data_IF_406136333178
#
_entry.id   IF_406136333178
#
_cell.length_a   1.000
_cell.length_b   1.000
_cell.length_c   1.000
_cell.angle_alpha   90.00
_cell.angle_beta   90.00
_cell.angle_gamma   90.00
#
_symmetry.space_group_name_H-M   'P 1'
#
loop_
_entity.id
_entity.type
_entity.pdbx_description
1 polymer ?
#
# COMPACT_ATOMS: atom_id res chain seq x y z
N UNK A 1 44.03 9.58 -34.51
CA UNK A 1 42.34 10.08 -34.84
C UNK A 1 41.53 9.28 -33.50
N UNK A 2 41.51 10.62 -32.79
CA UNK A 2 41.13 10.23 -31.41
C UNK A 2 39.18 10.20 -31.27
N UNK A 3 38.27 9.43 -31.01
CA UNK A 3 37.08 9.96 -31.28
C UNK A 3 36.63 10.47 -29.82
N UNK A 4 35.93 11.28 -29.64
CA UNK A 4 35.13 11.91 -28.28
C UNK A 4 34.35 10.73 -27.35
N UNK A 5 34.66 11.30 -26.25
CA UNK A 5 34.07 9.91 -25.33
C UNK A 5 32.65 10.99 -25.46
N UNK A 6 31.32 10.19 -25.84
CA UNK A 6 30.08 10.21 -25.07
C UNK A 6 29.61 10.48 -24.19
N UNK A 7 29.64 11.81 -23.33
CA UNK A 7 29.01 11.77 -21.75
C UNK A 7 27.93 11.68 -21.46
N UNK A 8 27.80 10.63 -20.34
CA UNK A 8 26.39 10.34 -19.89
C UNK A 8 25.92 11.57 -18.90
N UNK A 9 25.18 12.38 -19.94
CA UNK A 9 24.50 13.30 -19.08
C UNK A 9 23.78 12.35 -18.19
N UNK A 10 24.11 13.00 -17.22
CA UNK A 10 23.23 12.40 -15.84
C UNK A 10 21.99 13.02 -15.77
N UNK A 11 21.22 11.43 -15.88
CA UNK A 11 19.60 11.23 -16.43
C UNK A 11 19.21 11.36 -15.03
N UNK A 12 18.18 12.15 -15.16
CA UNK A 12 17.29 12.41 -13.98
C UNK A 12 16.08 11.41 -14.15
N UNK A 13 15.88 10.69 -12.88
CA UNK A 13 15.58 9.12 -13.75
C UNK A 13 13.97 9.98 -13.76
N UNK A 14 13.61 9.77 -14.58
CA UNK A 14 12.06 10.26 -15.29
C UNK A 14 11.69 9.90 -14.29
N UNK A 15 10.28 9.97 -13.47
CA UNK A 15 9.30 9.35 -12.69
C UNK A 15 8.82 8.86 -13.40
N UNK A 16 8.85 6.83 -13.08
CA UNK A 16 7.54 6.26 -14.06
C UNK A 16 6.20 7.07 -14.18
N UNK A 17 5.73 7.38 -15.84
CA UNK A 17 4.17 7.36 -16.15
C UNK A 17 3.46 6.68 -15.55
N UNK A 18 3.32 6.34 -14.14
CA UNK A 18 2.11 5.53 -13.89
C UNK A 18 0.73 5.82 -13.94
N UNK A 19 0.02 6.84 -15.03
CA UNK A 19 -0.78 7.36 -14.93
C UNK A 19 -1.51 8.08 -14.16
N UNK A 20 -2.36 8.53 -14.26
CA UNK A 20 -3.60 9.58 -13.12
C UNK A 20 -3.57 8.49 -12.54
N UNK A 21 -2.75 8.62 -10.98
CA UNK A 21 -3.00 7.26 -9.57
C UNK A 21 -4.07 8.52 -8.86
N UNK A 22 -4.31 9.23 -9.53
CA UNK A 22 -5.16 10.44 -7.76
C UNK A 22 -6.96 10.65 -8.56
N UNK A 23 -7.60 9.66 -8.17
CA UNK A 23 -9.35 10.01 -8.32
C UNK A 23 -9.88 10.84 -8.27
N UNK A 24 -10.42 11.53 -8.88
CA UNK A 24 -11.40 12.49 -8.85
C UNK A 24 -12.17 12.54 -7.43
N UNK A 25 -12.90 13.17 -6.77
CA UNK A 25 -13.67 13.24 -5.40
C UNK A 25 -14.80 12.62 -5.69
N UNK A 26 -15.81 12.52 -6.75
CA UNK A 26 -16.76 11.69 -7.65
C UNK A 26 -16.37 10.48 -7.75
N UNK A 27 -15.43 10.19 -8.52
CA UNK A 27 -15.17 8.96 -8.29
C UNK A 27 -14.11 8.24 -7.08
N UNK A 28 -13.58 9.16 -6.43
CA UNK A 28 -13.53 8.57 -5.05
C UNK A 28 -14.55 7.53 -4.29
N UNK A 29 -15.63 8.83 -4.15
CA UNK A 29 -16.71 8.85 -3.43
C UNK A 29 -17.93 7.63 -4.51
N UNK A 30 -17.32 7.38 -5.65
CA UNK A 30 -18.08 6.15 -6.49
C UNK A 30 -17.39 5.11 -5.70
N UNK A 31 -16.06 4.98 -5.94
CA UNK A 31 -15.39 3.76 -5.48
C UNK A 31 -15.49 3.06 -4.35
N UNK A 32 -15.64 4.05 -3.25
CA UNK A 32 -15.83 4.01 -1.69
C UNK A 32 -17.45 3.09 -1.90
N UNK A 33 -18.43 3.37 -2.32
CA UNK A 33 -19.64 2.64 -2.22
C UNK A 33 -19.47 1.48 -3.26
N UNK A 34 -18.56 1.56 -4.42
CA UNK A 34 -18.53 0.04 -4.61
C UNK A 34 -17.85 -0.72 -3.74
N UNK A 35 -17.01 -0.48 -3.38
CA UNK A 35 -15.95 -1.36 -2.52
C UNK A 35 -16.80 -1.77 -1.36
N UNK A 36 -17.42 -0.89 -0.72
CA UNK A 36 -18.53 -1.01 1.00
C UNK A 36 -17.10 -0.38 1.68
N UNK A 37 -16.45 0.20 1.45
CA UNK A 37 -15.37 1.62 1.76
C UNK A 37 -16.61 2.31 3.36
N UNK A 38 -17.45 2.51 2.71
CA UNK A 38 -18.61 3.83 3.64
C UNK A 38 -19.19 2.66 4.65
N UNK A 39 -19.33 1.35 4.06
CA UNK A 39 -19.77 0.18 5.35
C UNK A 39 -18.65 -0.86 6.07
N UNK A 40 -17.72 -0.32 6.86
CA UNK A 40 -16.16 -1.47 7.17
C UNK A 40 -16.85 -2.60 7.66
N UNK A 41 -17.98 -2.84 8.15
CA UNK A 41 -18.42 -4.50 8.88
C UNK A 41 -18.81 -5.40 7.49
N UNK A 42 -19.40 -4.90 6.55
CA UNK A 42 -19.70 -5.33 5.16
C UNK A 42 -18.49 -5.77 4.97
N UNK A 43 -17.58 -5.22 4.72
CA UNK A 43 -15.98 -5.07 3.62
C UNK A 43 -15.65 -5.78 4.42
N UNK A 44 -15.50 -6.39 6.02
CA UNK A 44 -14.76 -7.30 6.85
C UNK A 44 -15.40 -8.71 6.48
N UNK A 45 -16.53 -8.73 6.07
CA UNK A 45 -17.13 -9.59 6.72
C UNK A 45 -17.14 -10.29 5.00
N UNK A 46 -17.35 -9.76 3.87
CA UNK A 46 -16.91 -9.97 2.53
C UNK A 46 -15.70 -10.54 2.41
N UNK A 47 -14.54 -9.70 2.93
CA UNK A 47 -13.18 -10.34 3.26
C UNK A 47 -12.65 -10.70 4.34
N UNK A 48 -13.73 -11.52 5.12
CA UNK A 48 -12.81 -12.63 5.87
C UNK A 48 -12.01 -11.59 7.04
N UNK A 49 -12.12 -10.46 7.57
CA UNK A 49 -11.37 -9.81 8.57
C UNK A 49 -11.51 -10.38 9.66
N UNK A 50 -12.84 -10.66 10.34
CA UNK A 50 -13.17 -11.46 11.79
C UNK A 50 -12.53 -12.61 11.62
N UNK A 51 -11.80 -13.58 10.99
CA UNK A 51 -11.50 -14.62 10.89
C UNK A 51 -9.77 -14.66 11.13
N UNK A 52 -9.30 -13.33 10.07
CA UNK A 52 -7.92 -13.17 10.16
C UNK A 52 -7.58 -12.56 11.30
N UNK A 53 -8.10 -11.81 11.78
CA UNK A 53 -7.76 -10.75 13.19
C UNK A 53 -7.01 -11.69 14.19
N UNK A 54 -7.47 -12.46 14.66
CA UNK A 54 -6.64 -13.19 15.72
C UNK A 54 -5.26 -13.48 15.33
N UNK A 55 -4.63 -13.98 14.33
CA UNK A 55 -3.84 -14.81 13.68
C UNK A 55 -2.71 -13.46 13.44
N UNK A 56 -3.36 -12.16 12.80
CA UNK A 56 -2.87 -10.70 12.21
C UNK A 56 -2.39 -10.29 13.78
N UNK A 57 -2.93 -10.23 15.13
CA UNK A 57 -3.42 -9.76 16.45
C UNK A 57 -2.07 -10.04 17.12
N UNK A 58 -1.45 -11.60 16.73
CA UNK A 58 -0.54 -12.28 17.52
C UNK A 58 1.12 -11.23 18.17
N UNK A 59 1.01 -10.75 19.08
CA UNK A 59 2.30 -10.33 19.05
C UNK A 59 3.52 -10.91 19.38
N UNK A 60 4.34 -10.20 18.74
CA UNK A 60 6.02 -11.09 19.10
C UNK A 60 6.13 -10.81 20.48
N UNK A 61 7.25 -11.53 21.52
CA UNK A 61 7.94 -11.38 21.90
C UNK A 61 8.43 -10.19 22.57
N UNK A 62 9.12 -9.39 21.85
CA UNK A 62 9.54 -8.53 22.69
C UNK A 62 7.90 -6.83 22.10
N UNK A 63 7.19 -7.21 21.20
CA UNK A 63 5.84 -6.53 21.07
C UNK A 63 5.51 -6.38 22.08
N UNK A 64 4.59 -8.12 22.88
CA UNK A 64 4.70 -7.97 24.31
C UNK A 64 4.99 -7.01 25.27
N UNK A 65 6.25 -7.37 25.51
CA UNK A 65 7.38 -6.56 26.51
C UNK A 65 6.72 -5.17 26.17
N UNK A 66 6.62 -4.43 24.94
CA UNK A 66 6.46 -3.27 25.15
C UNK A 66 5.19 -2.38 25.22
N UNK A 67 3.88 -3.76 24.85
CA UNK A 67 2.45 -3.68 25.02
C UNK A 67 2.10 -2.93 23.71
N UNK A 68 0.81 -3.47 23.08
CA UNK A 68 -0.14 -2.67 22.40
C UNK A 68 -1.44 -2.59 23.20
N UNK A 69 -1.96 -0.90 22.54
CA UNK A 69 -3.38 -0.71 23.56
C UNK A 69 -4.94 -1.72 22.86
N UNK A 70 -4.18 -2.03 21.86
CA UNK A 70 -5.73 -2.77 21.35
C UNK A 70 -4.90 -3.40 19.69
N UNK A 71 -4.16 -4.83 20.04
CA UNK A 71 -3.75 -5.56 18.88
C UNK A 71 -4.68 -5.87 17.97
N UNK A 72 -5.55 -5.99 18.27
CA UNK A 72 -7.06 -6.72 17.39
C UNK A 72 -7.24 -5.06 16.99
N UNK A 73 -7.61 -3.92 17.29
CA UNK A 73 -8.08 -2.99 16.58
C UNK A 73 -7.04 -2.59 15.50
N UNK A 74 -6.06 -2.57 15.79
CA UNK A 74 -4.44 -2.40 15.20
C UNK A 74 -4.17 -3.74 13.94
N UNK A 75 -4.56 -4.82 14.31
CA UNK A 75 -4.88 -5.78 13.14
C UNK A 75 -6.07 -5.89 12.60
N UNK A 76 -7.19 -5.20 12.38
CA UNK A 76 -8.28 -4.94 11.63
C UNK A 76 -7.90 -3.79 10.77
N UNK A 77 -7.42 -2.79 11.28
CA UNK A 77 -6.90 -1.67 10.29
C UNK A 77 -6.10 -2.21 9.51
N UNK A 78 -4.87 -2.99 9.77
CA UNK A 78 -3.95 -3.63 8.77
C UNK A 78 -4.35 -3.99 7.49
N UNK A 79 -5.52 -4.98 8.47
CA UNK A 79 -6.47 -5.69 7.23
C UNK A 79 -7.00 -5.48 5.95
N UNK A 80 -7.85 -4.18 6.68
CA UNK A 80 -8.61 -3.35 5.88
C UNK A 80 -7.79 -2.85 4.59
N UNK A 81 -6.61 -2.14 5.52
CA UNK A 81 -6.00 -1.10 4.54
C UNK A 81 -5.07 -2.49 3.31
N UNK A 82 -4.95 -3.65 3.33
CA UNK A 82 -3.95 -4.58 2.66
C UNK A 82 -5.52 -4.89 1.63
N UNK A 83 -6.70 -5.45 1.69
CA UNK A 83 -7.78 -5.72 1.33
C UNK A 83 -8.19 -4.39 0.39
N UNK A 84 -8.31 -3.16 0.69
CA UNK A 84 -8.47 -2.01 0.28
C UNK A 84 -7.50 -1.68 -1.10
N UNK A 85 -5.81 -2.12 -0.90
CA UNK A 85 -4.88 -1.73 -2.06
C UNK A 85 -5.12 -3.21 -3.18
N UNK A 86 -5.99 -4.02 -2.77
CA UNK A 86 -5.87 -5.21 -3.65
C UNK A 86 -6.94 -5.46 -4.44
N UNK A 87 -8.29 -4.45 -3.76
CA UNK A 87 -9.51 -4.20 -4.48
C UNK A 87 -9.61 -2.19 -5.13
N UNK A 88 -8.27 -1.78 -4.89
CA UNK A 88 -8.12 -0.46 -5.57
C UNK A 88 -6.22 -0.44 -5.38
N UNK A 89 -6.18 -1.09 -6.46
CA UNK A 89 -4.37 -0.51 -6.52
C UNK A 89 -4.11 0.81 -6.40
N UNK A 90 -5.52 1.23 -7.20
CA UNK A 90 -4.74 3.02 -7.42
C UNK A 90 -5.08 4.11 -5.61
N UNK A 91 -5.46 3.21 -4.80
CA UNK A 91 -5.49 3.38 -3.42
C UNK A 91 -4.38 3.17 -3.01
N UNK A 92 -3.48 2.29 -3.35
CA UNK A 92 -1.64 2.12 -2.78
C UNK A 92 -1.26 3.90 -2.65
N UNK A 93 -0.33 4.19 -2.06
CA UNK A 93 0.49 5.22 -1.21
C UNK A 93 1.61 4.86 -2.77
N UNK A 94 2.22 5.81 -3.37
CA UNK A 94 3.32 6.32 -4.35
C UNK A 94 4.20 5.82 -3.68
N UNK A 95 5.12 4.63 -3.81
CA UNK A 95 5.56 3.88 -3.24
C UNK A 95 7.05 4.20 -4.28
N UNK A 96 7.90 5.46 -4.49
CA UNK A 96 9.22 5.31 -5.25
C UNK A 96 10.09 4.37 -5.30
N UNK A 97 9.99 3.50 -6.06
CA UNK A 97 11.27 2.53 -6.11
C UNK A 97 12.20 2.78 -7.00
N UNK A 98 12.97 3.48 -5.64
CA UNK A 98 14.72 3.81 -6.37
C UNK A 98 15.71 2.14 -6.39
N UNK A 99 15.48 2.07 -8.16
CA UNK A 99 16.10 0.50 -8.27
C UNK A 99 17.49 0.77 -8.10
N UNK A 100 18.00 0.17 -7.04
CA UNK A 100 19.07 0.15 -6.88
C UNK A 100 19.89 -0.65 -7.73
N UNK A 101 20.82 0.05 -8.27
CA UNK A 101 21.77 -0.95 -9.01
C UNK A 101 22.44 -2.28 -8.67
N UNK A 102 21.80 -3.72 -8.64
CA UNK A 102 22.36 -4.76 -8.13
C UNK A 102 23.86 -4.94 -8.48
N UNK A 103 24.76 -3.88 -8.17
CA UNK A 103 26.39 -4.35 -8.04
C UNK A 103 26.71 -5.83 -7.90
N UNK A 104 27.57 -5.95 -9.24
CA UNK A 104 28.48 -6.95 -9.38
C UNK A 104 29.89 -7.32 -8.29
#
# INVERSE_FOLDING_TARGET
MTRPGTGYSRGVSEPLDTGRTELTPDEEARARREHDLDRPEEFDSRNGVDERVGTRASLLPEEQETGSADPEAQAREVLRDSELRTEMPESAPDTFFERRPSGE
#
